data_IF_776918078276
#
_entry.id   IF_776918078276
#
_cell.length_a   1.000
_cell.length_b   1.000
_cell.length_c   1.000
_cell.angle_alpha   90.00
_cell.angle_beta   90.00
_cell.angle_gamma   90.00
#
_symmetry.space_group_name_H-M   'P 1'
#
loop_
_entity.id
_entity.type
_entity.pdbx_description
1 polymer ?
#
# COMPACT_ATOMS: atom_id res chain seq x y z
N UNK A 1 -2.78 9.44 -15.12
CA UNK A 1 -3.90 9.79 -14.24
C UNK A 1 -4.05 10.75 -12.58
N UNK A 2 -4.71 11.00 -11.53
CA UNK A 2 -4.38 11.79 -10.72
C UNK A 2 -3.27 11.37 -9.95
N UNK A 3 -3.55 9.31 -9.84
CA UNK A 3 -2.89 8.85 -8.80
C UNK A 3 -1.52 8.60 -9.23
N UNK A 4 -1.29 8.85 -10.44
CA UNK A 4 0.07 8.34 -11.19
C UNK A 4 0.99 9.85 -10.97
N UNK A 5 0.41 11.38 -10.89
CA UNK A 5 0.87 12.55 -10.95
C UNK A 5 1.06 12.37 -9.66
N UNK A 6 0.54 12.19 -9.07
CA UNK A 6 0.96 11.93 -6.94
C UNK A 6 1.88 10.87 -6.71
N UNK A 7 1.93 10.06 -6.83
CA UNK A 7 2.55 8.99 -7.20
C UNK A 7 4.73 9.21 -7.35
N UNK A 8 4.17 10.05 -8.82
CA UNK A 8 5.63 10.31 -8.99
C UNK A 8 6.26 11.61 -8.45
N UNK A 9 5.47 12.39 -8.01
CA UNK A 9 5.43 13.67 -7.21
C UNK A 9 6.37 13.15 -5.88
N UNK A 10 5.93 12.17 -4.94
CA UNK A 10 5.89 11.82 -3.35
C UNK A 10 7.08 10.74 -4.09
N UNK A 11 7.58 9.95 -5.34
CA UNK A 11 8.83 9.60 -5.28
C UNK A 11 9.99 9.83 -5.55
N UNK A 12 9.48 11.18 -6.45
CA UNK A 12 10.92 12.56 -6.38
C UNK A 12 11.08 12.76 -5.26
N UNK A 13 10.16 13.04 -4.12
CA UNK A 13 10.52 13.78 -2.95
C UNK A 13 11.50 12.93 -1.96
N UNK A 14 10.90 11.59 -2.05
CA UNK A 14 11.28 10.84 -1.46
C UNK A 14 12.59 9.87 -1.54
N UNK A 15 13.50 10.10 -2.93
CA UNK A 15 14.82 9.98 -3.45
C UNK A 15 14.57 9.03 -4.41
N UNK A 16 13.16 8.39 -4.92
CA UNK A 16 13.11 7.74 -6.09
C UNK A 16 12.77 6.75 -6.28
N UNK A 17 13.16 5.64 -4.83
CA UNK A 17 12.74 4.08 -4.61
C UNK A 17 11.97 4.21 -3.90
N UNK A 18 10.68 4.36 -4.02
CA UNK A 18 9.74 3.95 -3.26
C UNK A 18 8.52 2.96 -4.48
N UNK A 19 7.78 1.90 -3.75
CA UNK A 19 6.62 1.18 -3.91
C UNK A 19 5.64 1.48 -3.85
N UNK A 20 5.21 1.50 -4.45
CA UNK A 20 3.70 2.14 -4.57
C UNK A 20 2.73 0.69 -4.66
N UNK A 21 2.04 0.35 -3.35
CA UNK A 21 1.29 -0.43 -3.18
C UNK A 21 -0.43 -0.04 -2.94
N UNK A 22 -1.33 -0.41 -3.96
CA UNK A 22 -2.71 -0.17 -3.74
C UNK A 22 -3.58 -1.02 -2.88
N UNK A 23 -4.45 -0.34 -2.01
CA UNK A 23 -5.24 -1.75 -1.46
C UNK A 23 -6.75 -1.02 -1.53
N UNK A 24 -8.06 -1.95 -1.25
CA UNK A 24 -9.33 -1.57 -1.04
C UNK A 24 -9.83 -1.44 -2.06
N UNK A 25 -11.55 -1.53 -2.18
CA UNK A 25 -12.49 -1.98 -3.33
C UNK A 25 -12.21 -1.78 -4.73
N UNK A 26 -11.56 -0.91 -4.94
CA UNK A 26 -10.76 -0.20 -6.03
C UNK A 26 -9.93 -0.43 -6.81
N UNK A 27 -9.08 -0.79 -6.24
CA UNK A 27 -7.94 -0.71 -6.09
C UNK A 27 -7.14 -1.45 -7.85
N UNK A 28 -8.03 -2.74 -7.88
CA UNK A 28 -7.89 -3.44 -9.01
C UNK A 28 -7.98 -2.77 -10.38
N UNK A 29 -9.34 -2.06 -10.53
CA UNK A 29 -9.73 -1.03 -11.20
C UNK A 29 -9.08 0.02 -11.75
N UNK A 30 -8.67 0.54 -10.70
CA UNK A 30 -7.45 1.80 -10.63
C UNK A 30 -6.09 1.60 -11.48
N UNK A 31 -5.45 0.24 -10.66
CA UNK A 31 -4.49 -0.20 -10.85
C UNK A 31 -4.29 -0.81 -12.81
N UNK A 32 -5.73 -1.27 -12.96
CA UNK A 32 -5.53 -1.43 -14.48
C UNK A 32 -5.39 -0.02 -15.93
N UNK A 33 -6.11 1.37 -14.88
CA UNK A 33 -5.35 2.02 -15.52
C UNK A 33 -4.25 3.07 -15.20
N UNK A 34 -3.48 2.70 -14.05
CA UNK A 34 -1.97 3.41 -13.50
C UNK A 34 -0.89 2.45 -14.04
N UNK A 35 0.10 3.59 -14.32
CA UNK A 35 1.23 3.39 -14.26
C UNK A 35 2.25 3.30 -12.93
N UNK A 36 1.61 3.61 -12.11
CA UNK A 36 2.78 3.98 -11.09
C UNK A 36 2.67 2.41 -10.01
N UNK A 37 1.25 2.24 -9.55
CA UNK A 37 0.86 0.84 -8.97
C UNK A 37 1.63 0.17 -9.22
N UNK A 38 2.43 -0.85 -8.20
CA UNK A 38 3.14 -2.19 -8.74
C UNK A 38 2.42 -3.29 -8.06
N UNK A 39 2.10 -3.00 -7.17
CA UNK A 39 1.05 -4.01 -6.42
C UNK A 39 -0.04 -3.54 -5.69
N UNK A 40 -1.31 -4.21 -6.05
CA UNK A 40 -2.68 -4.40 -5.32
C UNK A 40 -2.72 -5.83 -4.26
N UNK A 41 -2.77 -5.06 -2.92
CA UNK A 41 -3.02 -6.08 -2.12
C UNK A 41 -4.01 -5.50 -1.53
N UNK A 42 -5.16 -6.26 -1.05
CA UNK A 42 -6.65 -6.58 -0.63
C UNK A 42 -6.07 -6.80 0.38
N UNK A 43 -5.61 -7.17 1.53
CA UNK A 43 -5.93 -7.73 2.74
C UNK A 43 -4.47 -6.80 3.54
N UNK A 44 -3.34 -5.65 2.91
CA UNK A 44 -2.82 -4.80 3.52
C UNK A 44 -3.64 -4.59 5.21
N UNK A 45 -4.49 -4.00 5.15
CA UNK A 45 -5.34 -3.78 6.50
C UNK A 45 -5.30 -4.65 7.46
N UNK A 46 -6.11 -5.67 7.20
CA UNK A 46 -5.79 -6.84 7.90
C UNK A 46 -4.69 -7.24 8.12
N UNK A 47 -3.86 -7.49 7.48
CA UNK A 47 -2.36 -7.82 7.78
C UNK A 47 -1.52 -7.04 8.90
N UNK A 48 -1.79 -5.66 8.50
CA UNK A 48 -1.81 -4.79 9.74
C UNK A 48 -2.03 -5.11 11.07
N UNK A 49 -3.63 -5.15 10.95
CA UNK A 49 -3.95 -5.84 12.25
C UNK A 49 -3.99 -7.01 13.04
N UNK A 50 -3.53 -8.06 12.13
CA UNK A 50 -2.93 -8.93 13.10
C UNK A 50 -1.71 -9.21 13.21
N UNK A 51 -0.46 -7.56 12.44
CA UNK A 51 0.63 -7.41 13.17
C UNK A 51 0.60 -6.97 14.51
N UNK A 52 -0.18 -5.71 14.40
CA UNK A 52 -0.50 -4.70 15.88
C UNK A 52 -0.82 -6.04 17.00
N UNK A 53 -1.76 -6.99 16.57
CA UNK A 53 -2.15 -7.53 17.55
C UNK A 53 -1.22 -8.39 17.83
N UNK A 54 -0.44 -9.09 17.59
CA UNK A 54 0.70 -10.17 17.86
C UNK A 54 1.42 -9.08 18.44
N UNK A 55 2.01 -8.18 18.24
CA UNK A 55 3.03 -7.13 18.75
C UNK A 55 2.70 -7.01 20.28
N UNK A 56 1.09 -6.77 20.55
CA UNK A 56 0.67 -6.11 21.71
C UNK A 56 -0.15 -7.65 22.58
N UNK A 57 0.34 -8.64 22.01
CA UNK A 57 -0.42 -9.85 22.83
C UNK A 57 0.99 -10.09 24.19
N UNK A 58 0.13 -10.79 25.43
CA UNK A 58 1.08 -10.32 26.27
C UNK A 58 1.59 -12.08 26.31
N UNK A 59 2.92 -12.23 26.08
CA UNK A 59 3.30 -13.49 26.22
C UNK A 59 2.72 -14.27 27.23
N UNK A 60 1.95 -15.41 26.34
CA UNK A 60 1.72 -16.04 27.71
C UNK A 60 2.86 -17.46 28.52
N UNK A 61 2.82 -17.17 29.90
CA UNK A 61 3.84 -17.51 30.97
C UNK A 61 3.85 -19.35 30.39
#
# INVERSE_FOLDING_TARGET
SLVDGMSRAFRNQLGGDCKVIATGGLASIIAEASKEIEIVDPLLTLEGLRIIYNKNRPRKA
#
